data_IF_603277608241
#
_entry.id   IF_603277608241
#
_cell.length_a   1.000
_cell.length_b   1.000
_cell.length_c   1.000
_cell.angle_alpha   90.00
_cell.angle_beta   90.00
_cell.angle_gamma   90.00
#
_symmetry.space_group_name_H-M   'P 1'
#
loop_
_entity.id
_entity.type
_entity.pdbx_description
1 polymer ?
#
# COMPACT_ATOMS: atom_id res chain seq x y z
N UNK A 1 -33.47 9.80 -9.04
CA UNK A 1 -32.28 9.89 -9.99
C UNK A 1 -31.78 7.81 -9.61
N UNK A 2 -32.35 7.37 -10.25
CA UNK A 2 -31.41 5.85 -10.60
C UNK A 2 -30.13 6.23 -10.97
N UNK A 3 -29.23 6.02 -10.25
CA UNK A 3 -27.63 5.94 -10.68
C UNK A 3 -27.47 4.47 -11.53
N UNK A 4 -27.60 4.63 -12.71
CA UNK A 4 -27.31 3.28 -13.22
C UNK A 4 -25.72 2.72 -12.63
N UNK A 5 -25.68 1.85 -12.42
CA UNK A 5 -24.03 1.20 -11.89
C UNK A 5 -22.79 1.14 -12.81
N UNK A 6 -23.50 1.52 -14.02
CA UNK A 6 -22.35 0.99 -15.39
C UNK A 6 -22.24 2.63 -15.64
N UNK A 7 -22.84 3.46 -15.04
CA UNK A 7 -22.45 5.00 -15.35
C UNK A 7 -21.37 5.22 -14.62
N UNK A 8 -20.89 4.74 -13.29
CA UNK A 8 -19.68 4.79 -12.42
C UNK A 8 -18.92 4.05 -12.87
N UNK A 9 -18.78 2.61 -13.47
CA UNK A 9 -17.66 2.29 -13.67
C UNK A 9 -16.97 2.77 -14.76
N UNK A 10 -17.66 3.60 -16.05
CA UNK A 10 -17.23 3.79 -17.15
C UNK A 10 -16.62 5.26 -16.49
N UNK A 11 -16.93 5.78 -15.71
CA UNK A 11 -16.34 7.78 -15.16
C UNK A 11 -15.18 6.94 -15.24
N UNK A 12 -13.97 8.02 -15.37
CA UNK A 12 -12.71 8.76 -15.53
C UNK A 12 -12.20 8.46 -14.03
N UNK A 13 -12.71 8.99 -13.09
CA UNK A 13 -12.68 8.59 -11.73
C UNK A 13 -12.19 7.36 -11.00
N UNK A 14 -13.33 6.68 -11.47
CA UNK A 14 -13.00 5.43 -10.86
C UNK A 14 -12.07 4.36 -11.97
N UNK A 15 -11.89 4.73 -13.23
CA UNK A 15 -11.16 4.12 -13.74
C UNK A 15 -9.64 4.06 -13.12
N UNK A 16 -9.73 5.62 -12.63
CA UNK A 16 -8.22 5.93 -12.51
C UNK A 16 -7.68 5.58 -11.08
N UNK A 17 -8.70 5.73 -10.10
CA UNK A 17 -8.56 4.69 -8.58
C UNK A 17 -8.45 3.29 -9.19
N UNK A 18 -9.11 2.55 -9.80
CA UNK A 18 -8.86 1.23 -10.19
C UNK A 18 -7.71 1.02 -10.32
N UNK A 19 -6.86 1.75 -11.68
CA UNK A 19 -6.19 1.62 -12.81
C UNK A 19 -4.84 1.24 -11.58
N UNK A 20 -4.97 2.88 -10.58
CA UNK A 20 -3.82 2.40 -9.53
C UNK A 20 -3.61 0.96 -8.71
N UNK A 21 -4.57 0.53 -8.34
CA UNK A 21 -4.92 -0.83 -7.69
C UNK A 21 -4.51 -1.56 -8.28
N UNK A 22 -5.21 -2.03 -9.33
CA UNK A 22 -4.94 -2.93 -10.54
C UNK A 22 -3.20 -3.51 -11.20
N UNK A 23 -3.25 -1.70 -11.10
CA UNK A 23 -1.66 -2.53 -11.90
C UNK A 23 -0.31 -2.36 -10.76
N UNK A 24 -1.02 -1.89 -10.06
CA UNK A 24 0.36 -1.92 -8.32
C UNK A 24 0.35 -3.72 -7.63
N UNK A 25 -0.81 -3.99 -8.04
CA UNK A 25 -1.17 -5.44 -7.68
C UNK A 25 -0.64 -6.19 -9.03
N UNK A 26 -0.81 -6.32 -9.99
CA UNK A 26 -0.25 -6.92 -11.08
C UNK A 26 1.31 -6.53 -11.33
N UNK A 27 2.10 -5.35 -11.10
CA UNK A 27 2.91 -5.40 -10.99
C UNK A 27 3.78 -6.25 -9.80
N UNK A 28 3.27 -6.50 -8.50
CA UNK A 28 3.62 -7.38 -7.62
C UNK A 28 3.72 -8.79 -7.33
N UNK A 29 2.85 -8.79 -8.38
CA UNK A 29 2.39 -10.27 -9.12
C UNK A 29 3.41 -10.54 -10.02
N UNK A 30 3.89 -9.84 -10.76
CA UNK A 30 4.44 -9.86 -11.72
C UNK A 30 6.28 -10.27 -11.33
N UNK A 31 6.17 -9.21 -11.13
CA UNK A 31 7.80 -9.94 -10.10
C UNK A 31 7.93 -10.84 -9.79
N UNK A 32 6.93 -11.41 -8.54
CA UNK A 32 6.98 -12.30 -7.28
C UNK A 32 6.87 -13.70 -8.96
N UNK A 33 6.63 -13.98 -9.96
CA UNK A 33 6.14 -14.85 -10.43
C UNK A 33 7.45 -14.90 -11.28
N UNK A 34 7.96 -14.11 -12.40
CA UNK A 34 9.60 -14.14 -13.02
C UNK A 34 10.56 -14.36 -11.53
N UNK A 35 10.53 -13.86 -10.58
CA UNK A 35 11.42 -14.52 -9.47
C UNK A 35 11.75 -15.56 -8.64
N UNK A 36 10.19 -16.72 -9.16
CA UNK A 36 9.86 -17.64 -8.84
C UNK A 36 10.47 -18.26 -10.13
N UNK A 37 10.63 -18.14 -11.38
CA UNK A 37 10.93 -18.72 -12.69
C UNK A 37 11.88 -18.67 -12.36
N UNK A 38 13.07 -17.38 -12.15
CA UNK A 38 14.48 -17.54 -12.26
C UNK A 38 14.87 -18.39 -11.03
N UNK A 39 14.52 -18.84 -10.22
CA UNK A 39 15.27 -19.62 -8.91
C UNK A 39 14.58 -20.63 -8.46
N UNK A 40 13.24 -21.49 -9.85
CA UNK A 40 13.06 -22.76 -9.54
C UNK A 40 12.39 -22.62 -8.35
N UNK A 41 11.45 -21.82 -7.59
CA UNK A 41 10.72 -22.24 -6.44
C UNK A 41 8.98 -21.92 -6.99
N UNK A 42 8.73 -22.57 -6.33
CA UNK A 42 6.97 -22.62 -6.39
C UNK A 42 6.51 -21.48 -6.95
N UNK A 43 5.32 -21.64 -7.95
CA UNK A 43 4.93 -20.76 -8.75
C UNK A 43 4.25 -19.48 -8.00
N UNK A 44 3.45 -19.56 -7.19
CA UNK A 44 2.35 -19.03 -6.14
C UNK A 44 3.58 -18.28 -4.90
N UNK A 45 4.97 -18.41 -4.62
CA UNK A 45 5.94 -17.88 -3.79
C UNK A 45 5.76 -16.50 -4.04
N UNK A 46 5.79 -15.90 -2.85
CA UNK A 46 5.85 -15.00 -2.46
C UNK A 46 7.10 -14.02 -1.66
N UNK A 47 8.08 -13.24 -2.00
CA UNK A 47 9.20 -12.63 -2.35
C UNK A 47 9.35 -11.34 -1.73
N UNK A 48 10.27 -11.29 -0.77
CA UNK A 48 10.59 -10.09 0.05
C UNK A 48 12.10 -9.35 -0.20
N UNK A 49 11.62 -9.19 -1.99
CA UNK A 49 12.85 -8.90 -2.93
C UNK A 49 13.13 -7.40 -2.87
N UNK A 50 14.22 -6.60 -2.79
CA UNK A 50 14.59 -5.33 -3.13
C UNK A 50 13.58 -5.09 -4.93
N UNK A 51 14.08 -6.00 -5.41
CA UNK A 51 13.58 -5.66 -6.69
C UNK A 51 11.82 -5.41 -7.07
N UNK A 52 11.32 -6.38 -6.03
CA UNK A 52 9.78 -6.51 -5.54
C UNK A 52 9.46 -4.91 -4.90
N UNK A 53 10.33 -4.35 -4.41
CA UNK A 53 10.06 -2.78 -3.18
C UNK A 53 9.98 -1.59 -4.66
N UNK A 54 11.35 -2.12 -4.97
CA UNK A 54 11.70 -0.67 -6.58
C UNK A 54 10.50 -0.73 -7.48
N UNK A 55 9.76 -1.75 -7.93
CA UNK A 55 9.71 -1.71 -8.69
C UNK A 55 7.95 -1.51 -8.73
N UNK A 56 7.39 -1.77 -7.56
CA UNK A 56 5.99 -1.33 -7.31
C UNK A 56 5.88 -0.29 -6.80
N UNK A 57 6.99 -0.18 -5.95
CA UNK A 57 7.16 1.48 -5.76
C UNK A 57 6.97 2.53 -6.58
N UNK A 58 8.06 2.38 -7.84
CA UNK A 58 7.71 2.86 -9.06
C UNK A 58 6.56 2.92 -9.79
N UNK A 59 5.97 1.77 -9.89
CA UNK A 59 4.68 2.28 -10.55
C UNK A 59 3.26 2.78 -9.85
N UNK A 60 3.25 2.27 -8.11
CA UNK A 60 2.56 3.32 -7.20
C UNK A 60 2.59 4.68 -7.25
N UNK A 61 4.11 4.96 -7.06
CA UNK A 61 4.23 6.32 -7.24
C UNK A 61 3.56 7.39 -8.62
N UNK A 62 4.06 6.48 -9.51
CA UNK A 62 4.09 7.20 -10.89
C UNK A 62 2.24 7.28 -11.04
N UNK A 63 1.63 5.93 -10.73
CA UNK A 63 -0.01 6.27 -10.99
C UNK A 63 -0.45 6.98 -10.03
N UNK A 64 0.08 7.15 -8.83
CA UNK A 64 -0.56 7.98 -7.71
C UNK A 64 -0.79 9.33 -8.55
N UNK A 65 0.54 9.71 -9.04
CA UNK A 65 1.21 11.32 -9.43
C UNK A 65 0.13 11.83 -10.68
N UNK A 66 0.16 10.54 -11.32
CA UNK A 66 -1.12 10.43 -12.70
C UNK A 66 -2.67 10.47 -12.25
N UNK A 67 -3.40 9.62 -11.66
CA UNK A 67 -4.37 10.21 -11.26
C UNK A 67 -4.63 11.47 -10.31
N UNK A 68 -3.58 11.84 -9.25
CA UNK A 68 -4.07 12.65 -8.44
C UNK A 68 -4.02 13.97 -9.18
N UNK A 69 -3.11 14.15 -10.69
CA UNK A 69 -2.91 15.31 -11.22
C UNK A 69 -4.29 15.18 -12.11
N UNK A 70 -4.57 14.03 -12.41
CA UNK A 70 -5.72 13.99 -13.55
C UNK A 70 -7.42 14.39 -12.79
N UNK A 71 -7.26 14.22 -11.41
CA UNK A 71 -8.42 14.19 -10.85
C UNK A 71 -8.57 15.91 -10.08
N UNK A 72 -6.80 16.60 -10.49
CA UNK A 72 -6.92 18.07 -10.04
C UNK A 72 -7.57 18.83 -10.87
N UNK A 73 -7.42 17.95 -12.77
CA UNK A 73 -7.99 18.67 -13.50
C UNK A 73 -9.00 19.17 -14.27
N UNK A 74 -9.84 17.40 -12.88
CA UNK A 74 -11.75 17.32 -13.60
C UNK A 74 -12.51 18.40 -12.55
N UNK A 75 -11.45 18.36 -10.87
CA UNK A 75 -11.96 19.03 -10.09
C UNK A 75 -12.03 20.00 -9.41
N UNK A 76 -10.52 20.67 -10.18
CA UNK A 76 -9.92 21.55 -9.53
C UNK A 76 -10.18 22.86 -10.70
N UNK A 77 -11.17 23.98 -9.71
CA UNK A 77 -11.64 24.88 -10.36
C UNK A 77 -10.08 25.87 -10.43
N UNK A 78 -8.87 25.97 -10.71
CA UNK A 78 -8.04 27.00 -11.27
C UNK A 78 -6.96 26.07 -11.95
N UNK A 79 -6.30 26.36 -12.90
CA UNK A 79 -5.23 26.16 -13.55
C UNK A 79 -4.42 25.44 -13.24
N UNK A 80 -3.54 24.43 -13.32
CA UNK A 80 -2.85 23.40 -12.69
C UNK A 80 -1.54 24.11 -12.68
N UNK A 81 -1.43 24.89 -11.45
CA UNK A 81 -0.17 25.78 -11.01
C UNK A 81 0.97 24.33 -10.86
N UNK A 82 1.93 25.32 -12.02
CA UNK A 82 2.92 23.95 -12.36
C UNK A 82 3.70 23.58 -11.35
N UNK A 83 3.93 22.32 -11.06
CA UNK A 83 4.73 21.44 -10.16
C UNK A 83 4.58 21.33 -8.45
N UNK A 84 4.71 20.52 -8.15
CA UNK A 84 4.73 20.27 -6.85
C UNK A 84 6.11 20.50 -5.75
N UNK A 85 6.10 21.13 -4.90
CA UNK A 85 7.41 21.49 -5.02
C UNK A 85 8.56 20.18 -4.49
N UNK A 86 9.73 20.08 -4.70
CA UNK A 86 10.47 19.20 -4.35
C UNK A 86 10.37 18.11 -3.09
N UNK A 87 10.87 19.34 -2.24
CA UNK A 87 10.53 18.66 -0.93
C UNK A 87 8.80 17.83 -0.71
N UNK A 88 8.12 18.25 -1.31
CA UNK A 88 6.84 17.58 -1.20
C UNK A 88 6.48 16.31 -1.76
N UNK A 89 7.08 16.53 -2.90
CA UNK A 89 7.03 15.29 -3.77
C UNK A 89 8.02 14.45 -3.10
N UNK A 90 8.76 14.76 -2.51
CA UNK A 90 10.04 13.44 -2.08
C UNK A 90 9.45 12.90 -0.89
N UNK A 91 8.45 13.83 0.12
CA UNK A 91 7.73 13.04 0.94
C UNK A 91 6.84 12.31 0.62
N UNK A 92 5.83 12.70 -0.45
CA UNK A 92 5.11 11.95 -1.21
C UNK A 92 5.76 10.13 -1.35
N UNK A 93 6.68 10.63 -2.08
CA UNK A 93 7.33 8.92 -3.12
C UNK A 93 7.79 8.41 -1.88
N UNK A 94 8.30 8.60 -0.81
CA UNK A 94 8.75 8.31 0.21
C UNK A 94 7.72 7.40 1.28
N UNK A 95 6.25 8.24 1.48
CA UNK A 95 5.32 7.51 1.77
C UNK A 95 4.41 6.85 1.45
N UNK A 96 4.71 7.11 0.15
CA UNK A 96 4.34 5.46 -1.09
C UNK A 96 5.30 4.39 -0.68
N UNK A 97 6.66 4.60 -1.21
CA UNK A 97 7.42 3.64 -0.75
C UNK A 97 7.52 2.36 0.78
N UNK A 98 7.20 3.42 1.47
CA UNK A 98 7.08 2.88 3.13
C UNK A 98 5.74 1.90 3.08
N UNK A 99 4.36 2.87 2.38
CA UNK A 99 3.37 1.65 2.52
C UNK A 99 3.36 0.70 1.27
N UNK A 100 3.78 0.81 0.42
CA UNK A 100 4.05 -0.21 -0.76
C UNK A 100 4.80 -1.32 -0.08
N UNK A 101 5.87 -1.15 1.01
CA UNK A 101 7.12 -2.07 1.78
C UNK A 101 6.47 -2.82 2.56
N UNK A 102 5.15 -2.16 3.36
CA UNK A 102 4.14 -3.04 4.37
C UNK A 102 3.57 -3.82 4.10
N UNK A 103 2.63 -3.21 2.57
CA UNK A 103 1.47 -4.06 1.97
C UNK A 103 2.39 -5.31 0.87
N UNK A 104 3.74 -4.79 0.96
CA UNK A 104 3.78 -6.40 -0.34
C UNK A 104 5.25 -7.24 0.00
N UNK A 105 5.87 -6.37 0.70
CA UNK A 105 7.42 -7.11 0.87
C UNK A 105 7.76 -7.49 2.14
N UNK A 106 7.15 -6.68 3.37
CA UNK A 106 7.06 -6.91 4.89
C UNK A 106 6.59 -8.21 5.20
N UNK A 107 5.18 -8.30 4.91
CA UNK A 107 4.20 -9.39 5.18
C UNK A 107 5.04 -10.66 5.21
N UNK A 108 5.80 -11.27 4.21
CA UNK A 108 6.57 -12.60 4.20
C UNK A 108 7.29 -12.52 5.14
N UNK A 109 8.39 -11.90 5.62
CA UNK A 109 9.39 -11.91 6.76
C UNK A 109 8.58 -12.02 7.91
N UNK A 110 7.62 -10.86 8.31
CA UNK A 110 6.94 -10.76 9.26
C UNK A 110 6.23 -12.18 10.11
N UNK A 111 5.50 -12.45 8.17
CA UNK A 111 4.74 -14.08 8.74
C UNK A 111 6.00 -15.17 9.22
N UNK A 112 7.46 -15.32 8.75
CA UNK A 112 8.00 -16.06 9.18
C UNK A 112 8.75 -15.88 10.42
N UNK A 113 8.61 -14.41 10.86
CA UNK A 113 8.91 -14.41 12.21
C UNK A 113 7.58 -14.19 12.88
N UNK A 114 6.67 -14.39 13.18
CA UNK A 114 5.24 -14.53 13.76
C UNK A 114 5.23 -16.21 13.97
N UNK A 115 5.58 -16.88 12.89
CA UNK A 115 5.33 -17.90 13.07
C UNK A 115 6.55 -18.91 13.84
N UNK A 116 7.14 -18.85 13.92
CA UNK A 116 8.52 -19.03 14.48
C UNK A 116 8.96 -18.38 16.12
N UNK A 117 8.34 -17.43 16.47
CA UNK A 117 8.05 -16.88 17.63
C UNK A 117 6.51 -17.55 18.48
N UNK A 118 5.73 -17.89 17.26
CA UNK A 118 4.36 -18.66 17.78
C UNK A 118 4.76 -20.21 18.21
N UNK A 119 6.11 -20.70 17.46
CA UNK A 119 6.76 -22.32 18.01
C UNK A 119 7.76 -22.02 19.14
N UNK A 120 8.16 -21.15 19.72
CA UNK A 120 9.20 -20.93 20.92
C UNK A 120 8.22 -20.28 21.56
N UNK A 121 7.11 -19.82 21.81
CA UNK A 121 6.34 -19.10 23.27
C UNK A 121 5.13 -20.27 23.25
N UNK A 122 5.06 -20.76 24.52
CA UNK A 122 4.49 -21.60 25.37
C UNK A 122 2.65 -20.49 25.09
N UNK A 123 2.30 -19.64 24.30
CA UNK A 123 0.74 -19.45 23.84
C UNK A 123 -0.49 -19.71 24.12
N UNK A 124 -0.07 -20.99 24.37
CA UNK A 124 -0.89 -21.67 24.77
C UNK A 124 -2.12 -22.25 23.08
N UNK A 125 -3.62 -22.29 22.93
CA UNK A 125 -4.45 -21.86 21.98
C UNK A 125 -4.39 -21.06 20.81
N UNK A 126 -3.60 -19.70 21.15
CA UNK A 126 -3.34 -18.46 20.85
C UNK A 126 -2.08 -19.18 19.35
N UNK A 127 -1.07 -19.74 20.28
CA UNK A 127 0.10 -19.84 19.62
C UNK A 127 -0.39 -21.39 18.79
N UNK A 128 -0.90 -22.30 18.50
CA UNK A 128 -1.40 -22.86 17.58
C UNK A 128 -1.77 -22.91 16.41
N UNK A 129 -2.78 -21.57 16.31
CA UNK A 129 -3.32 -21.17 15.17
C UNK A 129 -1.84 -20.07 14.50
N UNK A 130 -1.19 -19.33 15.37
CA UNK A 130 -0.55 -18.67 14.35
C UNK A 130 0.96 -19.39 14.37
N UNK A 131 1.10 -20.43 14.59
CA UNK A 131 2.09 -21.40 13.58
C UNK A 131 1.67 -21.64 12.70
N UNK A 132 0.67 -21.63 11.90
CA UNK A 132 0.62 -22.06 10.57
C UNK A 132 0.86 -20.91 9.67
N UNK A 133 1.88 -21.05 9.00
CA UNK A 133 2.59 -19.73 8.06
C UNK A 133 1.00 -18.98 7.22
N UNK A 134 0.34 -19.66 6.94
CA UNK A 134 -0.60 -19.12 5.86
C UNK A 134 -1.69 -17.83 6.46
N UNK A 135 -1.86 -18.48 8.15
CA UNK A 135 -2.88 -17.93 8.85
C UNK A 135 -1.63 -16.14 9.67
N UNK A 136 -0.34 -16.87 9.27
CA UNK A 136 0.42 -15.52 10.05
C UNK A 136 0.39 -14.72 9.07
N UNK A 137 0.80 -15.28 7.86
CA UNK A 137 0.73 -14.36 6.51
C UNK A 137 -0.41 -12.90 6.29
N UNK A 138 -1.77 -14.21 6.57
CA UNK A 138 -2.76 -12.60 6.29
C UNK A 138 -2.82 -12.11 7.60
N UNK A 139 -2.55 -12.13 9.01
CA UNK A 139 -2.53 -11.48 9.84
C UNK A 139 -1.55 -10.33 9.48
N UNK A 140 -0.14 -10.57 9.19
CA UNK A 140 0.54 -9.65 8.89
C UNK A 140 -0.02 -9.03 7.40
N UNK A 141 -0.57 -9.19 6.40
CA UNK A 141 -0.94 -8.51 5.44
C UNK A 141 -2.18 -7.62 5.96
N UNK A 142 -3.20 -8.19 6.88
CA UNK A 142 -3.91 -6.85 7.55
C UNK A 142 -3.19 -6.10 8.52
N UNK A 143 -2.67 -6.23 9.23
CA UNK A 143 -1.86 -5.62 10.23
C UNK A 143 -0.61 -4.56 9.80
N UNK A 144 0.07 -5.03 8.38
CA UNK A 144 1.18 -4.39 8.32
C UNK A 144 1.10 -2.72 7.97
N UNK A 145 -0.53 -2.93 7.05
CA UNK A 145 -0.45 -1.86 6.28
C UNK A 145 -1.14 -0.47 7.17
N UNK A 146 -1.96 -0.97 8.20
CA UNK A 146 -2.52 0.02 9.23
C UNK A 146 -1.43 0.19 10.28
N UNK A 147 -0.65 -0.65 10.75
CA UNK A 147 0.82 -0.27 11.61
C UNK A 147 1.55 0.81 10.92
N UNK A 148 1.53 1.05 8.92
CA UNK A 148 2.38 1.66 8.25
C UNK A 148 1.94 3.21 8.76
N UNK A 149 0.02 3.17 8.64
CA UNK A 149 -0.19 4.45 8.62
C UNK A 149 0.31 5.31 9.90
N UNK A 150 1.04 4.70 10.85
CA UNK A 150 1.15 6.08 12.16
C UNK A 150 2.77 6.39 11.49
N UNK A 151 3.73 5.52 10.78
CA UNK A 151 4.98 6.30 10.08
C UNK A 151 4.47 7.22 8.68
N UNK A 152 3.57 6.37 8.23
CA UNK A 152 3.38 7.38 6.38
C UNK A 152 2.18 8.41 6.68
N UNK A 153 1.47 8.42 8.02
CA UNK A 153 0.18 9.61 7.78
C UNK A 153 1.18 10.71 8.53
N UNK A 154 2.59 10.96 9.24
CA UNK A 154 3.50 12.14 9.36
C UNK A 154 3.78 12.76 8.70
N UNK A 155 4.35 11.95 7.58
CA UNK A 155 5.21 12.19 6.55
C UNK A 155 3.92 12.48 5.37
N UNK A 156 3.03 12.45 5.29
CA UNK A 156 2.08 12.59 4.45
C UNK A 156 1.72 14.10 4.81
N UNK A 157 1.02 14.52 5.91
CA UNK A 157 0.78 15.57 6.78
C UNK A 157 2.30 17.04 6.28
N UNK A 158 3.27 16.59 6.71
CA UNK A 158 4.52 17.45 6.38
C UNK A 158 4.59 17.74 5.23
N UNK A 159 4.48 16.87 3.99
CA UNK A 159 4.41 16.83 2.63
C UNK A 159 3.04 18.08 2.25
N UNK A 160 2.03 17.79 2.82
CA UNK A 160 0.98 18.57 2.87
C UNK A 160 1.44 20.71 3.51
N UNK A 161 2.17 20.10 4.50
CA UNK A 161 2.48 21.40 5.44
C UNK A 161 3.19 21.96 4.74
N UNK A 162 4.41 21.44 3.90
CA UNK A 162 5.16 22.15 2.43
C UNK A 162 4.56 22.82 1.54
N UNK A 163 3.99 21.97 0.74
CA UNK A 163 2.95 22.17 -0.48
C UNK A 163 2.43 23.59 0.00
N UNK A 164 1.50 23.31 1.28
CA UNK A 164 0.87 24.58 1.41
C UNK A 164 1.34 26.02 1.84
N UNK A 165 2.45 25.74 2.61
CA UNK A 165 3.06 26.86 3.39
C UNK A 165 4.69 27.01 2.84
N UNK A 166 4.47 27.57 1.91
CA UNK A 166 6.29 27.93 1.09
C UNK A 166 6.94 28.67 1.11
N UNK A 167 7.13 29.05 2.79
CA UNK A 167 7.55 30.32 3.20
C UNK A 167 8.70 29.80 4.39
N UNK A 168 9.25 30.46 5.23
CA UNK A 168 10.76 30.02 6.23
C UNK A 168 9.55 29.67 7.50
N UNK A 169 8.87 28.03 7.57
CA UNK A 169 8.40 28.06 9.13
C UNK A 169 9.36 27.39 9.80
N UNK A 170 9.38 27.83 10.47
CA UNK A 170 10.54 26.52 11.23
C UNK A 170 9.91 25.06 11.96
N UNK A 171 10.49 24.58 12.04
CA UNK A 171 10.30 22.06 11.51
C UNK A 171 9.29 22.37 12.86
N UNK A 172 9.81 22.67 14.31
CA UNK A 172 9.19 22.74 15.41
C UNK A 172 7.56 22.92 15.38
N UNK A 173 7.14 23.94 14.16
CA UNK A 173 6.06 24.55 14.10
C UNK A 173 5.13 23.85 13.22
N UNK A 174 5.74 22.98 12.27
CA UNK A 174 5.62 22.08 11.08
C UNK A 174 5.10 21.10 12.17
N UNK A 175 6.10 20.19 12.62
CA UNK A 175 5.50 18.95 13.50
C UNK A 175 4.19 19.32 14.17
N UNK A 176 4.41 20.83 15.21
CA UNK A 176 3.13 20.84 16.15
C UNK A 176 2.00 20.41 15.08
N UNK A 177 2.15 21.00 13.89
CA UNK A 177 0.54 21.19 13.15
C UNK A 177 0.33 19.91 12.45
N UNK A 178 0.92 18.80 12.25
CA UNK A 178 1.19 17.51 12.51
C UNK A 178 0.74 16.65 13.26
N UNK A 179 0.91 16.76 14.55
CA UNK A 179 0.93 16.36 15.75
C UNK A 179 -0.65 16.11 15.88
N UNK A 180 -1.32 17.68 15.91
CA UNK A 180 -2.48 17.74 16.18
C UNK A 180 -3.67 17.08 15.07
N UNK A 181 -2.80 17.10 13.90
CA UNK A 181 -3.93 16.49 12.71
C UNK A 181 -3.87 15.12 13.18
N UNK A 182 -2.80 14.61 13.70
CA UNK A 182 -2.51 13.21 13.70
C UNK A 182 -4.01 12.34 14.04
N UNK A 183 -4.52 12.81 15.08
CA UNK A 183 -5.77 11.48 15.95
C UNK A 183 -6.82 11.66 15.31
N UNK A 184 -7.08 12.54 13.66
CA UNK A 184 -8.29 12.73 12.76
C UNK A 184 -7.37 11.83 11.68
N UNK A 185 -6.30 12.04 11.68
CA UNK A 185 -5.67 11.70 9.92
C UNK A 185 -5.20 10.25 9.70
N UNK A 186 -5.13 9.85 11.21
CA UNK A 186 -4.64 8.25 11.36
C UNK A 186 -5.59 6.89 11.31
N UNK A 187 -6.77 7.22 11.56
CA UNK A 187 -7.47 6.29 11.72
C UNK A 187 -8.36 6.26 10.23
N UNK A 188 -8.48 7.90 9.74
CA UNK A 188 -9.22 7.74 8.71
C UNK A 188 -8.58 7.17 7.47
N UNK A 189 -7.05 6.98 7.39
CA UNK A 189 -6.14 6.70 6.22
C UNK A 189 -6.09 4.88 6.58
N UNK A 190 -6.37 4.43 7.95
CA UNK A 190 -6.46 2.88 8.65
C UNK A 190 -7.66 2.60 7.57
N UNK A 191 -8.85 3.21 7.82
CA UNK A 191 -9.92 3.29 7.37
C UNK A 191 -10.00 2.77 5.90
N UNK A 192 -9.63 3.82 5.52
CA UNK A 192 -9.20 3.10 3.67
C UNK A 192 -8.23 2.70 3.46
N UNK A 193 -7.09 2.39 3.92
CA UNK A 193 -5.93 1.37 3.48
C UNK A 193 -6.13 -0.15 3.84
N UNK A 194 -6.82 -0.46 4.64
CA UNK A 194 -6.84 -1.58 5.79
C UNK A 194 -8.08 -2.69 4.33
N UNK A 195 -9.18 -1.96 3.82
CA UNK A 195 -10.21 -2.55 2.74
C UNK A 195 -9.13 -3.13 1.46
N UNK A 196 -8.04 -1.88 1.25
CA UNK A 196 -7.94 -1.86 0.27
C UNK A 196 -5.92 -2.77 -0.17
N UNK A 197 -5.59 -2.79 0.90
CA UNK A 197 -4.29 -3.38 0.72
C UNK A 197 -4.14 -4.88 1.73
N UNK A 198 -5.01 -4.50 2.75
CA UNK A 198 -5.60 -5.74 3.50
C UNK A 198 -5.61 -6.64 3.24
N UNK A 199 -7.69 -6.66 3.17
CA UNK A 199 -8.13 -7.48 2.35
C UNK A 199 -7.84 -7.91 0.65
N UNK A 200 -7.25 -7.00 -0.04
CA UNK A 200 -7.06 -6.71 -1.41
C UNK A 200 -5.75 -8.10 -0.93
N UNK A 201 -4.67 -7.96 -0.32
CA UNK A 201 -3.57 -8.70 -0.82
C UNK A 201 -3.76 -10.21 -0.37
N UNK A 202 -4.63 -10.51 0.53
CA UNK A 202 -5.15 -11.64 1.20
C UNK A 202 -5.65 -12.74 0.26
N UNK A 203 -7.25 -11.61 -0.72
CA UNK A 203 -7.80 -12.14 -1.82
C UNK A 203 -6.55 -12.23 -2.97
N UNK A 204 -6.03 -11.20 -3.45
CA UNK A 204 -4.93 -11.43 -4.15
C UNK A 204 -4.32 -12.72 -4.30
N UNK A 205 -3.48 -12.90 -3.08
CA UNK A 205 -3.13 -14.38 -2.67
C UNK A 205 -3.48 -15.49 -3.06
N UNK A 206 -4.83 -15.65 -2.31
CA UNK A 206 -5.68 -16.41 -2.54
C UNK A 206 -5.94 -16.94 -4.26
N UNK A 207 -6.43 -15.96 -5.04
CA UNK A 207 -6.97 -16.21 -6.42
C UNK A 207 -5.71 -16.45 -6.66
N UNK A 208 -4.50 -16.13 -6.64
CA UNK A 208 -3.19 -16.46 -7.00
C UNK A 208 -2.75 -17.60 -6.83
N UNK A 209 -2.37 -17.97 -6.04
CA UNK A 209 -2.58 -19.79 -5.41
C UNK A 209 -3.75 -20.36 -6.31
N UNK A 210 -4.95 -20.35 -6.16
CA UNK A 210 -6.03 -20.93 -7.10
C UNK A 210 -5.84 -20.89 -8.85
N UNK A 211 -5.27 -20.10 -9.02
CA UNK A 211 -5.23 -20.07 -10.34
C UNK A 211 -3.86 -20.51 -11.15
N UNK A 212 -2.63 -20.38 -10.38
CA UNK A 212 -1.26 -21.36 -10.83
C UNK A 212 -1.43 -22.69 -10.42
N UNK A 213 -2.04 -23.22 -9.39
CA UNK A 213 -2.37 -24.22 -9.01
C UNK A 213 -2.74 -25.01 -10.00
N UNK A 214 -3.88 -24.46 -10.57
CA UNK A 214 -4.91 -25.22 -11.85
C UNK A 214 -3.96 -25.36 -12.89
N UNK A 215 -3.22 -24.73 -12.69
CA UNK A 215 -2.11 -24.61 -14.33
C UNK A 215 -0.94 -25.54 -14.38
N UNK A 216 -1.29 -26.75 -12.72
CA UNK A 216 -0.14 -27.41 -12.77
C UNK A 216 -0.81 -29.05 -12.95
N UNK A 217 -2.46 -28.91 -13.15
CA UNK A 217 -3.05 -30.29 -13.43
C UNK A 217 -3.46 -30.41 -14.74
#
# INVERSE_FOLDING_TARGET
MGRNPLVLVRSLPFRLIFGVYFFTFATANLVDSVHAKRNALPPAHQSSTTEKLVCTTAVSTALCTYKDGQLARIFGSRPLAFGVPPQSYALFVLRDAVTVYASFTMPVSVAQWLSSAAASANLGAYGGVLRSEDVSLKAAQMALPALAQFITTPIHLLGLDHYNRQGRVPLLRRLAAVRDSMAVAVPLRILRIVPAFGVGNVVNTSVRKAVLNRSLV
#
